data_IF_609484309913
#
_entry.id   IF_609484309913
#
_cell.length_a   1.000
_cell.length_b   1.000
_cell.length_c   1.000
_cell.angle_alpha   90.00
_cell.angle_beta   90.00
_cell.angle_gamma   90.00
#
_symmetry.space_group_name_H-M   'P 1'
#
loop_
_entity.id
_entity.type
_entity.pdbx_description
1 polymer ?
#
# COMPACT_ATOMS: atom_id res chain seq x y z
N UNK A 1 19.42 -1.89 -18.84
CA UNK A 1 18.30 -1.28 -18.84
C UNK A 1 17.69 0.26 -19.32
N UNK A 2 17.21 0.50 -20.53
CA UNK A 2 17.84 1.71 -20.76
C UNK A 2 17.12 2.79 -20.68
N UNK A 3 16.77 3.69 -20.79
CA UNK A 3 16.29 5.06 -19.83
C UNK A 3 14.39 5.47 -20.30
N UNK A 4 14.15 4.83 -21.13
CA UNK A 4 12.58 4.66 -22.06
C UNK A 4 11.99 3.46 -20.69
N UNK A 5 13.03 2.12 -20.83
CA UNK A 5 12.32 1.14 -19.58
C UNK A 5 12.69 1.59 -18.15
N UNK A 6 13.40 2.75 -17.98
CA UNK A 6 13.30 2.94 -16.18
C UNK A 6 12.00 4.02 -15.70
N UNK A 7 11.81 4.69 -16.99
CA UNK A 7 10.48 5.29 -17.08
C UNK A 7 9.51 4.97 -17.28
N UNK A 8 9.66 4.08 -18.37
CA UNK A 8 7.90 2.80 -18.11
C UNK A 8 7.94 2.01 -16.40
N UNK A 9 8.62 1.61 -16.29
CA UNK A 9 8.73 1.27 -14.93
C UNK A 9 8.39 2.21 -13.55
N UNK A 10 8.69 3.49 -13.42
CA UNK A 10 8.30 4.54 -12.24
C UNK A 10 6.71 4.94 -12.84
N UNK A 11 6.42 4.98 -13.90
CA UNK A 11 5.03 5.01 -14.18
C UNK A 11 3.69 3.95 -13.61
N UNK A 12 4.30 2.63 -14.06
CA UNK A 12 3.90 1.58 -13.87
C UNK A 12 3.79 1.01 -12.38
N UNK A 13 4.80 1.61 -11.26
CA UNK A 13 5.41 1.29 -10.16
C UNK A 13 4.05 2.69 -9.75
N UNK A 14 3.68 3.34 -9.79
CA UNK A 14 2.79 4.84 -9.39
C UNK A 14 1.16 4.35 -9.46
N UNK A 15 1.17 3.67 -11.06
CA UNK A 15 -0.20 2.71 -11.11
C UNK A 15 -0.19 1.77 -10.17
N UNK A 16 0.23 0.65 -10.12
CA UNK A 16 0.33 0.25 -9.22
C UNK A 16 0.41 0.12 -7.35
N UNK A 17 0.85 1.69 -6.80
CA UNK A 17 1.16 1.91 -5.98
C UNK A 17 -0.38 2.17 -5.81
N UNK A 18 -1.17 3.18 -6.65
CA UNK A 18 -2.55 3.68 -6.39
C UNK A 18 -3.58 2.56 -6.52
N UNK A 19 -2.87 1.26 -7.22
CA UNK A 19 -3.77 0.16 -7.36
C UNK A 19 -4.12 -0.20 -5.98
N UNK A 20 -3.16 -0.84 -5.45
CA UNK A 20 -2.94 -1.32 -4.11
C UNK A 20 -3.67 -0.65 -3.49
N UNK A 21 -3.75 0.69 -3.38
CA UNK A 21 -3.68 1.74 -2.05
C UNK A 21 -5.53 1.71 -2.14
N UNK A 22 -6.46 1.50 -3.38
CA UNK A 22 -7.97 1.50 -3.31
C UNK A 22 -8.12 -0.09 -3.20
N UNK A 23 -7.51 -0.75 -3.70
CA UNK A 23 -7.71 -2.45 -3.36
C UNK A 23 -7.65 -2.82 -2.01
N UNK A 24 -7.44 -2.38 -1.03
CA UNK A 24 -7.52 -2.08 0.24
C UNK A 24 -8.09 -1.46 1.14
N UNK A 25 -8.85 -0.02 0.95
CA UNK A 25 -9.29 0.85 0.96
C UNK A 25 -10.68 0.59 1.78
N UNK A 26 -11.06 0.88 2.23
CA UNK A 26 -12.96 0.48 3.02
C UNK A 26 -13.43 1.90 2.92
N UNK A 27 -14.01 2.00 1.93
CA UNK A 27 -15.13 3.44 2.25
C UNK A 27 -16.07 3.46 3.15
N UNK A 28 -17.00 4.64 3.44
CA UNK A 28 -17.73 4.88 4.43
C UNK A 28 -18.75 4.01 4.68
N UNK A 29 -19.02 3.48 3.81
CA UNK A 29 -20.56 2.18 3.31
C UNK A 29 -20.63 0.99 3.45
N UNK A 30 -18.52 0.92 3.74
CA UNK A 30 -18.45 -0.92 3.74
C UNK A 30 -17.76 -1.25 2.43
N UNK A 31 -17.65 -0.47 2.06
CA UNK A 31 -17.01 -1.44 0.52
C UNK A 31 -16.24 -1.42 0.65
N UNK A 32 -15.39 -2.19 0.58
CA UNK A 32 -13.91 -2.64 -0.40
C UNK A 32 -13.49 -3.27 -1.32
N UNK A 33 -13.08 -2.83 -2.52
CA UNK A 33 -12.43 -2.99 -3.76
C UNK A 33 -12.10 -4.41 -3.98
N UNK A 34 -11.65 -4.89 -2.94
CA UNK A 34 -10.48 -6.18 -3.17
C UNK A 34 -11.08 -7.16 -1.97
N UNK A 35 -12.49 -6.90 -1.28
CA UNK A 35 -13.46 -8.13 -0.86
C UNK A 35 -14.42 -8.17 -1.63
N UNK A 36 -14.60 -7.36 -2.98
CA UNK A 36 -15.52 -7.77 -3.99
C UNK A 36 -15.09 -8.52 -5.00
N UNK A 37 -13.67 -8.31 -5.39
CA UNK A 37 -12.53 -9.26 -6.57
C UNK A 37 -12.23 -10.61 -5.83
N UNK A 38 -11.98 -10.51 -4.31
CA UNK A 38 -11.42 -12.32 -3.39
C UNK A 38 -12.70 -12.86 -3.38
N UNK A 39 -13.79 -12.28 -3.35
CA UNK A 39 -15.23 -13.27 -3.35
C UNK A 39 -15.64 -13.65 -4.95
N UNK A 40 -15.66 -12.62 -5.22
CA UNK A 40 -15.75 -13.11 -6.87
C UNK A 40 -15.06 -14.04 -7.49
N UNK A 41 -13.99 -14.29 -7.29
CA UNK A 41 -13.03 -15.57 -7.46
C UNK A 41 -12.76 -16.93 -6.74
N UNK A 42 -13.85 -16.83 -5.54
CA UNK A 42 -14.60 -17.65 -4.48
C UNK A 42 -13.51 -18.07 -3.48
N UNK A 43 -13.02 -16.59 -2.88
CA UNK A 43 -12.45 -16.53 -1.66
C UNK A 43 -13.06 -16.06 -0.83
N UNK A 44 -13.57 -16.69 0.58
CA UNK A 44 -14.41 -16.31 1.20
C UNK A 44 -13.61 -15.28 2.09
N UNK A 45 -14.44 -14.27 2.78
CA UNK A 45 -13.91 -13.45 3.86
C UNK A 45 -13.24 -14.28 4.99
N UNK A 46 -11.79 -13.15 5.05
CA UNK A 46 -11.12 -13.60 6.14
C UNK A 46 -11.97 -13.54 7.46
N UNK A 47 -12.41 -12.55 7.86
CA UNK A 47 -13.24 -12.37 9.30
C UNK A 47 -14.71 -12.26 8.73
N UNK A 48 -15.77 -11.94 9.58
CA UNK A 48 -17.09 -11.78 9.58
C UNK A 48 -17.71 -10.61 8.93
N UNK A 49 -16.89 -10.17 7.52
CA UNK A 49 -17.28 -8.91 6.92
C UNK A 49 -17.00 -7.44 7.23
N UNK A 50 -16.93 -7.42 8.46
CA UNK A 50 -17.51 -5.90 9.00
C UNK A 50 -16.30 -5.49 10.15
N UNK A 51 -15.49 -6.68 10.78
CA UNK A 51 -14.06 -6.16 12.21
C UNK A 51 -13.14 -7.35 11.57
N UNK A 52 -11.85 -6.46 11.79
CA UNK A 52 -10.53 -7.45 11.57
C UNK A 52 -9.84 -7.01 10.49
N UNK A 53 -8.87 -7.53 10.27
CA UNK A 53 -7.51 -7.52 9.13
C UNK A 53 -8.05 -8.63 8.15
N UNK A 54 -8.88 -7.90 6.21
CA UNK A 54 -8.77 -8.92 5.88
C UNK A 54 -7.88 -9.16 4.71
N UNK A 55 -7.93 -10.07 3.82
CA UNK A 55 -6.99 -10.25 3.01
C UNK A 55 -6.80 -8.90 1.72
N UNK A 56 -7.71 -8.05 1.80
CA UNK A 56 -7.14 -6.92 1.14
C UNK A 56 -6.48 -6.20 1.98
N UNK A 57 -6.20 -5.90 2.98
CA UNK A 57 -5.81 -5.22 3.65
C UNK A 57 -3.67 -5.13 3.02
N UNK A 58 -3.42 -6.61 3.83
CA UNK A 58 -2.67 -7.38 3.71
C UNK A 58 -1.71 -7.39 2.61
N UNK A 59 -2.93 -8.00 1.50
CA UNK A 59 -2.03 -7.78 0.07
C UNK A 59 -1.71 -6.24 -0.58
N UNK A 60 -2.59 -5.49 -0.44
CA UNK A 60 -2.73 -3.86 -0.50
C UNK A 60 -1.00 -3.73 0.46
N UNK A 61 -0.80 -3.31 1.37
CA UNK A 61 0.31 -3.25 2.19
C UNK A 61 1.73 -3.64 1.50
N UNK A 62 1.46 -5.02 1.50
CA UNK A 62 2.50 -5.75 0.24
C UNK A 62 3.01 -5.15 -0.79
N UNK A 63 1.72 -4.95 -1.77
CA UNK A 63 1.81 -4.49 -2.98
C UNK A 63 2.18 -2.86 -3.26
N UNK A 64 1.89 -2.14 -1.67
CA UNK A 64 2.16 -0.82 -2.10
C UNK A 64 3.85 -0.95 -1.30
N UNK A 65 3.83 -1.81 -0.58
CA UNK A 65 5.49 -1.68 -0.64
C UNK A 65 6.43 -2.42 -2.03
N UNK A 66 5.87 -3.76 -2.67
CA UNK A 66 7.04 -3.91 -3.75
C UNK A 66 6.48 -2.64 -4.74
N UNK A 67 5.30 -1.66 -5.23
CA UNK A 67 5.33 -0.86 -5.36
C UNK A 67 6.56 0.40 -5.60
N UNK A 68 6.80 0.67 -4.31
CA UNK A 68 7.52 1.81 -3.64
C UNK A 68 8.90 1.15 -4.14
N UNK A 69 9.19 -0.04 -3.42
CA UNK A 69 10.63 -0.96 -4.02
C UNK A 69 10.72 -1.01 -5.47
N UNK A 70 9.66 -1.11 -6.47
CA UNK A 70 9.75 -1.13 -8.12
C UNK A 70 10.43 0.38 -8.45
N UNK A 71 10.25 1.49 -7.55
CA UNK A 71 10.14 2.63 -8.03
C UNK A 71 11.67 2.94 -7.42
N UNK A 72 12.46 2.77 -6.53
CA UNK A 72 13.41 2.94 -5.80
C UNK A 72 14.43 2.50 -7.12
N UNK A 73 14.55 1.20 -7.12
CA UNK A 73 15.11 0.65 -8.07
C UNK A 73 15.50 1.06 -9.38
N UNK A 74 14.30 2.12 -9.58
CA UNK A 74 15.10 2.40 -11.08
C UNK A 74 15.24 4.18 -10.92
N UNK A 75 15.05 4.70 -10.05
CA UNK A 75 16.32 5.94 -9.54
C UNK A 75 17.63 5.35 -10.28
N UNK A 76 18.02 6.39 -10.36
CA UNK A 76 19.42 6.30 -10.39
C UNK A 76 20.29 6.24 -9.67
N UNK A 77 19.64 7.08 -8.61
CA UNK A 77 20.30 7.05 -6.93
C UNK A 77 19.90 5.75 -5.70
N UNK A 78 19.64 4.74 -6.20
CA UNK A 78 18.56 3.62 -5.47
C UNK A 78 19.04 3.81 -4.03
N UNK A 79 20.36 3.96 -3.78
CA UNK A 79 20.86 3.59 -2.34
C UNK A 79 20.10 5.02 -1.78
N UNK A 80 20.34 6.61 -2.31
CA UNK A 80 19.21 7.78 -1.74
C UNK A 80 18.10 7.24 -1.24
N UNK A 81 17.63 6.71 -2.98
CA UNK A 81 16.04 6.49 -2.86
C UNK A 81 15.26 5.45 -1.64
N UNK A 82 16.04 4.12 -1.35
CA UNK A 82 15.55 3.38 -0.84
C UNK A 82 15.79 3.92 1.25
N UNK A 83 17.18 4.52 1.12
CA UNK A 83 17.10 5.38 2.47
C UNK A 83 15.65 6.37 2.81
N UNK A 84 15.59 6.98 1.27
CA UNK A 84 14.34 8.11 1.74
C UNK A 84 13.26 7.25 2.14
N UNK A 85 12.83 5.85 1.16
CA UNK A 85 11.54 5.38 1.60
C UNK A 85 11.74 4.41 3.02
N UNK A 86 12.70 4.24 3.68
CA UNK A 86 12.86 3.60 5.03
C UNK A 86 12.75 4.60 6.02
N UNK A 87 13.44 5.79 5.91
CA UNK A 87 13.34 6.87 6.60
C UNK A 87 11.29 7.48 6.68
N UNK A 88 10.81 7.40 5.68
CA UNK A 88 9.58 8.18 4.66
C UNK A 88 8.51 6.65 5.99
N UNK A 89 8.78 5.30 5.86
CA UNK A 89 8.21 4.49 6.48
C UNK A 89 8.41 4.41 8.16
N UNK A 90 9.60 4.80 8.66
CA UNK A 90 9.63 4.88 9.89
C UNK A 90 8.84 6.58 10.58
N UNK A 91 8.95 7.72 9.71
CA UNK A 91 8.17 8.63 10.17
C UNK A 91 6.78 8.38 9.74
N UNK A 92 6.39 7.80 9.29
CA UNK A 92 4.72 7.29 8.63
C UNK A 92 4.07 6.55 10.29
N UNK A 93 5.23 5.71 10.10
CA UNK A 93 4.71 4.41 11.65
C UNK A 93 4.82 5.88 12.98
N UNK A 94 5.59 6.78 13.17
CA UNK A 94 5.60 7.12 14.26
C UNK A 94 4.19 8.45 14.27
N UNK A 95 4.43 9.01 12.95
CA UNK A 95 2.76 10.03 12.86
C UNK A 95 1.73 9.23 13.45
N UNK A 96 1.43 7.73 12.64
CA UNK A 96 0.36 6.69 13.23
C UNK A 96 0.10 6.43 14.45
N UNK A 97 1.77 6.56 15.21
CA UNK A 97 0.76 5.86 16.86
C UNK A 97 1.12 7.54 17.49
N UNK A 98 1.49 8.57 17.41
CA UNK A 98 0.94 10.06 17.76
C UNK A 98 -0.10 10.10 17.98
N UNK A 99 -0.65 10.21 16.19
CA UNK A 99 -1.94 10.53 15.99
C UNK A 99 -3.15 9.37 17.03
N UNK A 100 -2.68 7.91 16.96
CA UNK A 100 -3.37 7.34 18.11
C UNK A 100 -3.48 7.50 20.16
N UNK A 101 -2.26 8.00 19.57
CA UNK A 101 -2.39 8.56 21.30
C UNK A 101 -2.76 9.84 21.43
N UNK A 102 -2.96 10.45 20.90
CA UNK A 102 -3.84 11.78 20.93
C UNK A 102 -5.41 11.44 20.80
N UNK A 103 -5.45 10.85 20.33
CA UNK A 103 -7.31 10.26 20.06
C UNK A 103 -7.86 9.07 21.35
N UNK A 104 -6.41 9.15 22.23
CA UNK A 104 -7.10 8.09 23.78
C UNK A 104 -7.33 9.12 24.17
N UNK A 105 -6.00 10.21 24.78
CA UNK A 105 -6.56 11.25 25.43
C UNK A 105 -7.50 12.41 25.17
N UNK A 106 -8.60 12.55 24.55
CA UNK A 106 -9.26 13.42 24.10
C UNK A 106 -10.66 12.48 24.21
#
# INVERSE_FOLDING_TARGET
>A
MTKQVKILLRILAVFLFLFFFFFGANLWNGFCMGDSIMTGIGLSPWSEGTVGTHYPGVISLAGMFASLALFACTTQQKARSFRHLIIGIIVAGFLINLIYVLIILI
#
